data_IF_924138369161
#
_entry.id   IF_924138369161
#
_cell.length_a   1.000
_cell.length_b   1.000
_cell.length_c   1.000
_cell.angle_alpha   90.00
_cell.angle_beta   90.00
_cell.angle_gamma   90.00
#
_symmetry.space_group_name_H-M   'P 1'
#
loop_
_entity.id
_entity.type
_entity.pdbx_description
1 polymer ?
#
# COMPACT_ATOMS: atom_id res chain seq x y z
N UNK A 1 24.98 -18.94 5.34
CA UNK A 1 24.73 -17.67 4.85
C UNK A 1 25.89 -17.44 4.19
N UNK A 2 25.05 -17.20 2.64
CA UNK A 2 26.07 -16.76 1.79
C UNK A 2 26.68 -15.21 1.81
N UNK A 3 28.20 -15.60 1.25
CA UNK A 3 29.23 -14.54 1.98
C UNK A 3 28.90 -13.44 0.85
N UNK A 4 28.52 -12.15 0.81
CA UNK A 4 28.19 -11.26 -0.03
C UNK A 4 29.42 -10.71 -0.24
N UNK A 5 29.76 -10.56 -1.50
CA UNK A 5 30.85 -10.36 -2.56
C UNK A 5 30.04 -9.01 -3.11
N UNK A 6 31.12 -7.94 -3.70
CA UNK A 6 30.78 -6.64 -3.68
C UNK A 6 31.61 -6.89 -5.67
N UNK A 7 30.96 -7.45 -6.11
CA UNK A 7 31.07 -7.58 -7.69
C UNK A 7 29.72 -7.62 -8.79
N UNK A 8 30.08 -7.06 -9.90
CA UNK A 8 28.42 -6.69 -10.75
C UNK A 8 28.42 -7.65 -11.10
N UNK A 9 28.95 -9.14 -11.22
CA UNK A 9 29.10 -10.57 -11.86
C UNK A 9 28.32 -11.32 -10.82
N UNK A 10 28.34 -10.98 -9.22
CA UNK A 10 27.85 -11.64 -8.35
C UNK A 10 26.29 -10.92 -8.38
N UNK A 11 25.99 -9.61 -7.78
CA UNK A 11 24.75 -9.00 -8.25
C UNK A 11 24.16 -9.51 -9.79
N UNK A 12 24.64 -9.49 -11.30
CA UNK A 12 23.50 -10.41 -11.61
C UNK A 12 23.34 -12.06 -11.88
N UNK A 13 24.24 -12.52 -10.71
CA UNK A 13 23.71 -13.92 -10.62
C UNK A 13 22.77 -14.07 -9.37
N UNK A 14 22.68 -13.06 -8.43
CA UNK A 14 21.88 -12.91 -7.40
C UNK A 14 20.19 -12.50 -8.53
N UNK A 15 19.96 -11.93 -9.14
CA UNK A 15 19.06 -10.89 -10.48
C UNK A 15 18.46 -12.50 -10.81
N UNK A 16 19.42 -13.13 -11.51
CA UNK A 16 18.87 -14.61 -12.42
C UNK A 16 17.95 -15.83 -11.36
N UNK A 17 19.23 -15.51 -9.62
CA UNK A 17 18.28 -16.64 -9.29
C UNK A 17 17.31 -16.09 -8.07
N UNK A 18 16.66 -15.07 -8.52
CA UNK A 18 16.03 -14.52 -7.73
C UNK A 18 14.38 -15.02 -8.34
N UNK A 19 13.69 -15.76 -7.48
CA UNK A 19 12.49 -16.03 -7.78
C UNK A 19 11.44 -14.99 -7.73
N UNK A 20 11.27 -14.27 -7.64
CA UNK A 20 10.51 -13.06 -7.42
C UNK A 20 10.97 -12.12 -8.62
N UNK A 21 11.79 -11.93 -9.50
CA UNK A 21 11.99 -11.65 -10.58
C UNK A 21 11.20 -10.67 -11.97
N UNK A 22 10.46 -11.93 -11.98
CA UNK A 22 8.96 -11.56 -12.77
C UNK A 22 8.19 -10.47 -12.14
N UNK A 23 8.33 -10.44 -10.82
CA UNK A 23 7.10 -9.43 -10.54
C UNK A 23 7.90 -7.76 -11.05
N UNK A 24 8.62 -7.89 -10.85
CA UNK A 24 9.16 -6.33 -11.61
C UNK A 24 8.22 -6.17 -12.96
N UNK A 25 8.25 -6.75 -13.59
CA UNK A 25 7.67 -6.68 -14.95
C UNK A 25 5.66 -6.11 -15.06
N UNK A 26 5.12 -6.49 -13.72
CA UNK A 26 3.86 -5.90 -13.16
C UNK A 26 3.52 -4.57 -12.81
N UNK A 27 4.91 -3.83 -12.77
CA UNK A 27 4.80 -1.86 -12.43
C UNK A 27 5.28 -1.28 -13.26
N UNK A 28 4.97 -0.19 -13.52
CA UNK A 28 5.45 1.00 -13.99
C UNK A 28 7.12 1.21 -13.43
N UNK A 29 7.86 1.44 -14.13
CA UNK A 29 9.04 1.90 -13.79
C UNK A 29 9.25 3.29 -14.13
N UNK A 30 9.57 4.36 -13.72
CA UNK A 30 9.42 5.61 -14.75
C UNK A 30 11.10 5.60 -15.27
N UNK A 31 11.00 6.50 -16.33
CA UNK A 31 11.97 6.06 -17.13
C UNK A 31 12.81 7.29 -16.74
N UNK A 32 14.11 7.75 -17.06
CA UNK A 32 14.99 8.62 -17.16
C UNK A 32 15.03 9.44 -18.74
N UNK A 33 15.42 10.31 -18.35
CA UNK A 33 15.70 11.46 -20.57
C UNK A 33 16.16 10.54 -20.99
N UNK A 34 16.88 9.65 -21.34
CA UNK A 34 17.69 8.55 -22.19
C UNK A 34 16.76 7.26 -22.30
N UNK A 35 15.28 7.34 -21.84
CA UNK A 35 14.52 6.37 -21.82
C UNK A 35 14.79 5.10 -21.50
N UNK A 36 16.19 4.83 -20.34
CA UNK A 36 15.90 3.97 -19.01
C UNK A 36 15.21 3.67 -18.04
N UNK A 37 15.29 2.52 -17.56
CA UNK A 37 14.41 2.22 -16.07
C UNK A 37 15.08 2.89 -15.34
N UNK A 38 14.50 3.88 -14.65
CA UNK A 38 15.43 3.96 -13.20
C UNK A 38 15.64 3.20 -12.18
N UNK A 39 16.75 3.43 -11.57
CA UNK A 39 16.83 2.53 -10.65
C UNK A 39 15.92 3.29 -9.35
N UNK A 40 14.81 2.83 -8.94
CA UNK A 40 13.81 2.95 -7.85
C UNK A 40 13.72 2.57 -6.63
N UNK A 41 13.82 3.29 -5.41
CA UNK A 41 14.33 2.67 -4.10
C UNK A 41 13.70 3.69 -3.30
N UNK A 42 12.48 4.30 -3.65
CA UNK A 42 12.00 5.03 -2.96
C UNK A 42 10.26 4.39 -2.51
N UNK A 43 10.45 3.15 -2.88
CA UNK A 43 9.42 2.37 -2.41
C UNK A 43 8.60 2.94 -0.55
N UNK A 44 9.35 3.12 0.14
CA UNK A 44 8.86 3.89 1.29
C UNK A 44 7.83 5.03 1.81
N UNK A 45 8.41 5.73 0.35
CA UNK A 45 7.53 6.91 0.16
C UNK A 45 6.23 7.17 -0.57
N UNK A 46 6.65 6.37 -1.35
CA UNK A 46 5.79 5.88 -2.86
C UNK A 46 5.84 5.18 -3.79
N UNK A 47 5.22 3.74 -3.63
CA UNK A 47 5.20 3.08 -4.14
C UNK A 47 5.54 2.94 -5.87
N UNK A 48 5.73 1.96 -6.46
CA UNK A 48 5.48 2.25 -8.10
C UNK A 48 4.22 1.43 -8.34
N UNK A 49 3.51 2.17 -9.65
CA UNK A 49 2.32 1.67 -9.87
C UNK A 49 2.03 0.65 -10.58
N UNK A 50 1.53 -0.48 -10.24
CA UNK A 50 1.03 -1.36 -10.65
C UNK A 50 0.34 -1.14 -12.08
N UNK A 51 0.50 -1.83 -12.53
CA UNK A 51 0.10 -2.04 -14.54
C UNK A 51 -1.52 -2.21 -13.89
N UNK A 52 -2.24 -2.99 -13.24
CA UNK A 52 -3.23 -3.25 -13.21
C UNK A 52 -4.77 -1.75 -12.83
N UNK A 53 -3.81 -1.38 -12.16
CA UNK A 53 -4.29 -0.23 -11.44
C UNK A 53 -5.85 0.36 -12.18
N UNK A 54 -5.28 0.54 -13.48
CA UNK A 54 -6.13 1.42 -14.62
C UNK A 54 -7.37 0.30 -14.43
N UNK A 55 -6.94 -0.82 -14.82
CA UNK A 55 -8.17 -1.71 -15.01
C UNK A 55 -9.14 -2.09 -13.72
N UNK A 56 -8.36 -1.95 -12.49
CA UNK A 56 -9.54 -1.92 -11.03
C UNK A 56 -10.35 -0.60 -11.34
N UNK A 57 -9.57 0.91 -10.95
CA UNK A 57 -10.68 2.07 -11.58
C UNK A 57 -11.58 1.88 -12.46
N UNK A 58 -11.15 1.38 -13.88
CA UNK A 58 -12.19 1.36 -14.72
C UNK A 58 -13.80 0.52 -14.44
N UNK A 59 -12.92 -0.48 -14.15
CA UNK A 59 -14.12 -1.38 -13.27
C UNK A 59 -15.06 -0.73 -12.67
N UNK A 60 -14.99 0.11 -11.30
CA UNK A 60 -15.53 0.55 -10.25
C UNK A 60 -15.94 1.83 -11.15
N UNK A 61 -15.49 3.13 -12.47
CA UNK A 61 -16.25 3.47 -12.72
C UNK A 61 -17.32 3.06 -13.73
N UNK A 62 -17.31 2.08 -14.28
CA UNK A 62 -18.44 1.13 -15.10
C UNK A 62 -19.27 0.85 -14.65
N UNK A 63 -18.95 0.55 -13.23
CA UNK A 63 -19.97 -0.13 -11.98
C UNK A 63 -21.06 1.03 -11.75
N UNK A 64 -20.43 1.98 -11.50
CA UNK A 64 -21.32 3.48 -11.22
C UNK A 64 -21.91 4.28 -12.08
N UNK A 65 -21.24 4.39 -13.75
CA UNK A 65 -22.17 4.22 -14.76
C UNK A 65 -23.49 3.28 -14.88
N UNK A 66 -23.58 2.47 -14.36
CA UNK A 66 -24.54 1.32 -15.34
C UNK A 66 -25.29 1.34 -13.53
N UNK A 67 -24.70 1.25 -12.56
CA UNK A 67 -25.76 0.93 -11.71
C UNK A 67 -26.32 2.02 -10.58
N UNK A 68 -25.36 3.20 -10.68
CA UNK A 68 -25.56 4.16 -9.95
C UNK A 68 -26.01 4.12 -8.27
N UNK A 69 -26.88 3.98 -7.97
CA UNK A 69 -27.15 3.66 -6.20
C UNK A 69 -27.06 2.60 -5.88
N UNK A 70 -27.47 1.80 -6.93
CA UNK A 70 -27.05 0.25 -6.75
C UNK A 70 -26.12 -0.30 -6.88
N UNK A 71 -25.23 0.09 -6.75
CA UNK A 71 -23.66 0.13 -6.88
C UNK A 71 -23.04 0.01 -5.90
N UNK A 72 -23.50 0.19 -4.14
CA UNK A 72 -23.70 -0.36 -3.16
C UNK A 72 -23.90 -0.99 -2.53
N UNK A 73 -24.85 -2.33 -3.06
CA UNK A 73 -25.03 -3.51 -3.28
C UNK A 73 -25.09 -4.51 -4.36
N UNK A 74 -25.21 -4.14 -5.37
CA UNK A 74 -24.99 -4.65 -6.97
C UNK A 74 -24.04 -5.02 -7.69
N UNK A 75 -23.12 -4.06 -6.98
CA UNK A 75 -21.60 -3.87 -8.07
C UNK A 75 -21.02 -5.44 -8.29
N UNK A 76 -19.65 -5.19 -8.63
CA UNK A 76 -18.98 -7.03 -8.65
C UNK A 76 -18.41 -6.66 -7.52
N UNK A 77 -18.15 -5.65 -7.23
CA UNK A 77 -17.18 -5.24 -5.28
C UNK A 77 -18.04 -4.61 -4.90
N UNK A 78 -19.63 -4.64 -3.44
CA UNK A 78 -20.38 -3.99 -3.58
C UNK A 78 -19.95 -2.87 -2.65
N UNK A 79 -19.95 -1.72 -2.67
CA UNK A 79 -19.24 -0.34 -1.65
C UNK A 79 -19.81 -0.48 -0.61
N UNK A 80 -20.59 -1.06 -0.48
CA UNK A 80 -20.93 -1.06 1.35
C UNK A 80 -19.89 -2.06 2.32
N UNK A 81 -19.56 -2.87 1.64
CA UNK A 81 -18.76 -3.91 1.81
C UNK A 81 -16.82 -3.80 1.81
N UNK A 82 -16.47 -2.22 1.02
CA UNK A 82 -15.17 -2.50 0.61
C UNK A 82 -14.27 -2.58 1.63
N UNK A 83 -14.64 -2.13 3.00
CA UNK A 83 -13.96 -1.77 4.48
C UNK A 83 -12.91 -3.24 4.99
N UNK A 84 -13.77 -4.07 4.39
CA UNK A 84 -13.58 -6.21 4.50
C UNK A 84 -12.73 -6.75 3.72
N UNK A 85 -13.01 -6.66 2.55
CA UNK A 85 -12.22 -6.72 1.39
C UNK A 85 -10.87 -7.26 1.41
N UNK A 86 -10.07 -6.34 2.17
CA UNK A 86 -8.47 -6.48 2.18
C UNK A 86 -7.89 -6.97 3.54
N UNK A 87 -9.27 -7.06 4.36
CA UNK A 87 -8.84 -7.43 5.96
C UNK A 87 -8.01 -8.90 5.96
N UNK A 88 -7.92 -9.91 5.65
CA UNK A 88 -7.35 -10.77 5.63
C UNK A 88 -6.06 -10.91 5.13
N UNK A 89 -5.78 -10.40 3.70
CA UNK A 89 -4.84 -10.25 3.16
C UNK A 89 -3.84 -9.47 3.96
N UNK A 90 -4.33 -8.24 4.44
CA UNK A 90 -3.26 -7.32 5.18
C UNK A 90 -3.13 -7.88 6.59
N UNK A 91 -3.81 -8.67 7.20
CA UNK A 91 -3.50 -8.92 8.49
C UNK A 91 -2.59 -10.14 8.31
N UNK A 92 -2.47 -10.44 6.94
CA UNK A 92 -1.07 -12.06 6.84
C UNK A 92 -0.17 -11.15 6.86
N UNK A 93 -0.26 -9.69 5.68
CA UNK A 93 1.34 -8.86 5.57
C UNK A 93 1.87 -8.28 7.13
N UNK A 94 0.85 -7.98 8.15
CA UNK A 94 1.27 -7.30 9.25
C UNK A 94 1.42 -8.27 10.27
N UNK A 95 0.82 -9.69 9.82
CA UNK A 95 1.49 -10.47 11.19
C UNK A 95 -0.11 -10.30 12.29
N UNK A 96 -1.13 -10.05 11.97
CA UNK A 96 -2.06 -9.95 13.20
C UNK A 96 -3.11 -10.61 12.82
N UNK A 97 -3.89 -10.43 13.64
CA UNK A 97 -5.41 -11.65 13.05
C UNK A 97 -6.74 -9.92 12.46
N UNK A 98 -7.55 -11.15 11.64
CA UNK A 98 -8.32 -10.21 10.21
C UNK A 98 -9.12 -9.12 11.16
N UNK A 99 -9.44 -9.34 12.70
CA UNK A 99 -10.89 -8.63 13.66
C UNK A 99 -9.42 -7.44 14.27
N UNK A 100 -8.05 -7.24 13.83
CA UNK A 100 -7.31 -6.86 14.29
C UNK A 100 -7.08 -5.24 13.68
N UNK A 101 -7.01 -5.13 12.46
CA UNK A 101 -6.91 -4.80 10.80
C UNK A 101 -8.65 -4.53 9.74
N UNK A 102 -7.72 -3.26 9.68
CA UNK A 102 -9.01 -2.47 9.08
C UNK A 102 -8.31 -1.44 8.06
N UNK A 103 -8.33 -2.12 6.56
CA UNK A 103 -7.82 -0.85 5.61
C UNK A 103 -8.97 0.38 5.29
N UNK A 104 -8.09 1.14 5.54
CA UNK A 104 -8.85 2.72 5.55
C UNK A 104 -8.18 3.93 5.41
N UNK A 105 -8.72 4.98 4.94
CA UNK A 105 -7.70 6.32 4.91
C UNK A 105 -6.42 6.37 4.70
N UNK A 106 -5.98 7.63 4.52
CA UNK A 106 -4.45 8.08 4.61
C UNK A 106 -3.94 8.24 6.09
N UNK A 107 -2.98 7.69 6.17
CA UNK A 107 -2.16 7.82 7.54
C UNK A 107 -3.06 8.60 7.91
N UNK A 108 -2.49 10.61 7.85
CA UNK A 108 -3.37 12.09 8.37
C UNK A 108 -4.46 11.71 8.84
N UNK A 109 -5.16 10.98 7.52
CA UNK A 109 -6.90 11.26 8.40
C UNK A 109 -7.00 10.15 9.34
N UNK A 110 -6.41 9.30 9.23
CA UNK A 110 -6.53 7.78 10.26
C UNK A 110 -5.96 8.57 11.82
N UNK A 111 -4.75 9.52 11.66
CA UNK A 111 -4.19 9.84 13.16
C UNK A 111 -5.31 11.25 13.63
N UNK A 112 -6.25 11.69 12.63
CA UNK A 112 -7.19 12.57 13.13
C UNK A 112 -8.27 12.19 13.49
N UNK A 113 -8.73 10.64 12.82
CA UNK A 113 -10.15 10.01 13.47
C UNK A 113 -9.40 9.57 14.83
N UNK A 114 -8.37 9.16 15.09
CA UNK A 114 -7.66 8.28 16.21
C UNK A 114 -7.36 9.11 17.35
N UNK A 115 -7.26 10.95 17.34
CA UNK A 115 -6.91 11.66 18.01
C UNK A 115 -8.14 12.22 18.67
N UNK A 116 -8.96 12.46 17.51
CA UNK A 116 -10.69 13.28 17.93
C UNK A 116 -11.21 12.01 18.76
N UNK A 117 -11.17 10.57 18.18
CA UNK A 117 -12.11 9.46 19.58
C UNK A 117 -11.38 9.14 20.38
N UNK A 118 -10.19 9.54 20.64
CA UNK A 118 -9.55 8.40 21.71
C UNK A 118 -8.58 9.65 22.48
N UNK A 119 -7.89 10.73 22.04
CA UNK A 119 -7.65 11.35 22.86
C UNK A 119 -8.47 12.48 24.10
N UNK A 120 -8.38 12.02 25.01
CA UNK A 120 -9.43 12.87 26.28
C UNK A 120 -8.22 13.28 27.24
N UNK A 121 -7.82 14.61 27.18
CA UNK A 121 -6.81 15.08 27.94
C UNK A 121 -7.70 15.76 29.04
N UNK A 122 -6.69 15.75 30.34
CA UNK A 122 -6.84 15.67 31.72
C UNK A 122 -5.70 17.05 31.99
N UNK A 123 -6.15 17.57 33.32
CA UNK A 123 -5.11 18.90 33.75
C UNK A 123 -3.45 17.88 34.25
N UNK A 124 -3.67 16.48 34.32
CA UNK A 124 -2.82 15.57 35.04
C UNK A 124 -2.10 14.77 33.66
N UNK A 125 -3.04 14.29 32.53
CA UNK A 125 -2.89 13.50 31.19
C UNK A 125 -3.14 14.29 30.15
N UNK A 126 -2.37 14.99 29.54
CA UNK A 126 -2.23 15.86 28.56
C UNK A 126 -1.32 15.59 27.19
N UNK A 127 -0.08 15.13 27.71
CA UNK A 127 1.26 14.78 26.85
C UNK A 127 1.04 13.62 25.76
N UNK A 128 1.56 14.29 24.95
CA UNK A 128 1.64 13.09 23.83
C UNK A 128 2.88 12.99 23.53
N UNK A 129 3.37 11.32 23.16
CA UNK A 129 4.68 10.60 23.09
C UNK A 129 4.59 10.42 21.34
N UNK A 130 5.90 10.99 21.05
CA UNK A 130 5.88 10.98 19.21
C UNK A 130 7.55 10.33 19.05
N UNK A 131 7.92 9.47 18.22
CA UNK A 131 9.24 9.45 18.08
C UNK A 131 9.96 11.12 17.30
N UNK A 132 11.32 11.25 17.21
CA UNK A 132 11.86 12.25 17.23
C UNK A 132 12.05 12.50 15.82
N UNK A 133 11.61 11.38 15.06
CA UNK A 133 12.00 11.11 13.42
C UNK A 133 11.24 10.71 12.71
N UNK A 134 9.56 10.72 13.38
CA UNK A 134 8.37 10.46 12.44
C UNK A 134 8.32 11.10 10.82
N UNK A 135 7.83 10.48 9.96
CA UNK A 135 7.73 11.31 8.86
C UNK A 135 6.87 12.26 8.90
N UNK A 136 7.16 13.55 8.10
CA UNK A 136 6.28 14.28 7.84
C UNK A 136 4.92 14.28 7.47
#
# INVERSE_FOLDING_TARGET
MTKLINSLNFAKQLDKEDSLSNYRNLFHIPKDVHNKDLIYFCGNSLGLQPKSTKSFIDKEMKDWANLGVKGWSNAKNPWLEYHSYLTNEMANIVGAKPLEVVVMNTLTVNLHLMMVSFYKPTDKKFKIILEADSFP
#
